data_IF_532257774775
#
_entry.id   IF_532257774775
#
_cell.length_a   1.000
_cell.length_b   1.000
_cell.length_c   1.000
_cell.angle_alpha   90.00
_cell.angle_beta   90.00
_cell.angle_gamma   90.00
#
_symmetry.space_group_name_H-M   'P 1'
#
loop_
_entity.id
_entity.type
_entity.pdbx_description
1 polymer ?
#
# COMPACT_ATOMS: atom_id res chain seq x y z
N UNK A 1 27.57 -9.97 49.82
CA UNK A 1 25.91 -9.54 49.75
C UNK A 1 25.65 -8.73 48.64
N UNK A 2 26.87 -7.57 48.64
CA UNK A 2 26.60 -6.33 47.47
C UNK A 2 26.49 -7.01 46.44
N UNK A 3 27.46 -7.66 45.65
CA UNK A 3 27.87 -8.05 44.47
C UNK A 3 26.60 -9.27 43.72
N UNK A 4 25.86 -9.52 44.81
CA UNK A 4 24.63 -10.14 43.97
C UNK A 4 23.29 -9.26 43.79
N UNK A 5 23.11 -8.53 44.37
CA UNK A 5 22.02 -7.59 44.16
C UNK A 5 22.59 -6.86 42.84
N UNK A 6 23.32 -6.16 42.66
CA UNK A 6 23.89 -5.82 41.14
C UNK A 6 23.69 -6.49 40.07
N UNK A 7 23.79 -8.00 40.14
CA UNK A 7 23.51 -9.22 39.10
C UNK A 7 21.92 -9.78 38.69
N UNK A 8 21.34 -9.36 39.91
CA UNK A 8 19.94 -9.62 39.89
C UNK A 8 19.29 -8.54 38.98
N UNK A 9 20.09 -6.93 39.49
CA UNK A 9 19.62 -6.09 38.84
C UNK A 9 19.70 -5.67 37.59
N UNK A 10 21.14 -6.06 37.09
CA UNK A 10 21.13 -6.01 35.57
C UNK A 10 20.47 -6.95 34.97
N UNK A 11 20.21 -8.33 35.32
CA UNK A 11 19.81 -9.61 34.25
C UNK A 11 18.30 -8.84 34.74
N UNK A 12 17.37 -8.36 35.32
CA UNK A 12 16.04 -7.76 35.14
C UNK A 12 16.03 -7.11 34.37
N UNK A 13 16.97 -5.88 34.42
CA UNK A 13 17.04 -4.76 33.39
C UNK A 13 17.00 -5.57 32.24
N UNK A 14 18.05 -6.08 31.52
CA UNK A 14 17.92 -6.96 30.44
C UNK A 14 16.83 -7.73 30.03
N UNK A 15 16.38 -8.55 30.78
CA UNK A 15 14.74 -9.14 30.45
C UNK A 15 14.06 -8.43 30.10
N UNK A 16 13.79 -7.13 30.53
CA UNK A 16 12.60 -6.09 30.14
C UNK A 16 13.05 -5.35 29.00
N UNK A 17 14.59 -5.27 28.43
CA UNK A 17 14.93 -4.46 27.58
C UNK A 17 14.51 -5.94 26.18
N UNK A 18 15.05 -7.08 26.56
CA UNK A 18 14.98 -7.84 25.43
C UNK A 18 13.06 -7.86 24.73
N UNK A 19 12.20 -7.97 25.99
CA UNK A 19 11.08 -8.28 26.28
C UNK A 19 10.20 -7.21 25.22
N UNK A 20 10.84 -5.97 25.25
CA UNK A 20 10.07 -4.48 24.90
C UNK A 20 10.86 -4.94 22.88
N UNK A 21 12.32 -5.25 22.62
CA UNK A 21 12.25 -5.52 21.20
C UNK A 21 11.48 -6.42 21.11
N UNK A 22 11.43 -7.60 21.65
CA UNK A 22 10.34 -8.89 21.26
C UNK A 22 9.13 -8.55 20.99
N UNK A 23 8.20 -7.40 21.88
CA UNK A 23 6.85 -6.49 21.57
C UNK A 23 6.75 -6.22 20.16
N UNK A 24 8.16 -5.27 20.12
CA UNK A 24 8.58 -4.31 18.97
C UNK A 24 8.05 -5.14 17.33
N UNK A 25 9.14 -5.77 17.33
CA UNK A 25 9.52 -6.82 16.23
C UNK A 25 7.71 -7.39 16.29
N UNK A 26 6.61 -8.19 17.08
CA UNK A 26 5.79 -8.67 16.66
C UNK A 26 4.80 -8.13 16.38
N UNK A 27 4.80 -6.47 16.74
CA UNK A 27 3.85 -4.97 16.31
C UNK A 27 4.40 -4.52 14.80
N UNK A 28 5.21 -4.99 13.95
CA UNK A 28 5.59 -5.16 12.84
C UNK A 28 5.13 -5.84 12.14
N UNK A 29 5.25 -7.17 12.56
CA UNK A 29 5.36 -8.62 12.37
C UNK A 29 3.91 -9.02 11.73
N UNK A 30 2.93 -8.34 13.01
CA UNK A 30 2.02 -8.89 13.13
C UNK A 30 0.62 -7.84 12.07
N UNK A 31 1.08 -7.09 11.37
CA UNK A 31 0.37 -6.85 10.24
C UNK A 31 0.56 -7.85 9.28
N UNK A 32 -0.06 -8.74 9.36
CA UNK A 32 -0.96 -9.86 8.85
C UNK A 32 -2.17 -8.80 7.50
N UNK A 33 -1.65 -8.00 7.14
CA UNK A 33 -2.85 -7.44 6.31
C UNK A 33 -3.44 -7.77 5.63
N UNK A 34 -4.68 -8.10 5.98
CA UNK A 34 -5.60 -9.29 5.46
C UNK A 34 -5.63 -8.82 3.92
N UNK A 35 -4.97 -9.23 2.78
CA UNK A 35 -5.15 -9.08 1.55
C UNK A 35 -6.72 -8.11 1.23
N UNK A 36 -6.56 -7.12 1.02
CA UNK A 36 -7.37 -6.31 0.20
C UNK A 36 -8.35 -6.83 -0.96
N UNK A 37 -9.41 -7.99 -0.52
CA UNK A 37 -10.65 -7.82 -1.31
C UNK A 37 -10.89 -7.23 -2.41
N UNK A 38 -10.70 -6.76 -3.78
CA UNK A 38 -10.52 -5.60 -4.83
C UNK A 38 -11.68 -6.01 -5.43
N UNK A 39 -13.23 -5.66 -5.24
CA UNK A 39 -13.79 -5.97 -6.71
C UNK A 39 -13.30 -5.33 -7.90
N UNK A 40 -13.58 -5.87 -9.02
CA UNK A 40 -13.17 -5.29 -10.09
C UNK A 40 -14.13 -5.23 -10.93
N UNK A 41 -15.39 -4.99 -10.13
CA UNK A 41 -16.67 -4.18 -11.30
C UNK A 41 -16.25 -2.34 -11.06
N UNK A 42 -16.55 -2.04 -12.02
CA UNK A 42 -17.01 -0.61 -12.72
C UNK A 42 -17.72 0.28 -11.80
N UNK A 43 -16.67 1.25 -10.92
CA UNK A 43 -17.54 2.25 -9.89
C UNK A 43 -17.18 3.32 -10.09
N UNK A 44 -16.91 3.68 -11.29
CA UNK A 44 -16.11 5.18 -11.72
C UNK A 44 -17.15 6.26 -12.03
N UNK A 45 -17.16 7.61 -11.89
CA UNK A 45 -18.45 8.46 -12.31
C UNK A 45 -18.32 8.33 -13.72
N UNK A 46 -17.40 8.42 -14.49
CA UNK A 46 -17.10 8.18 -15.91
C UNK A 46 -17.89 6.91 -17.01
N UNK A 47 -18.08 6.67 -17.63
CA UNK A 47 -17.96 5.12 -18.53
C UNK A 47 -16.75 4.81 -19.00
N UNK A 48 -16.60 3.74 -18.75
CA UNK A 48 -15.51 2.63 -19.47
C UNK A 48 -15.02 3.16 -20.81
N UNK A 49 -14.24 2.72 -21.20
CA UNK A 49 -12.99 3.07 -22.06
C UNK A 49 -13.18 1.83 -23.51
N UNK A 50 -13.31 1.46 -24.36
CA UNK A 50 -13.18 0.22 -25.23
C UNK A 50 -11.66 0.42 -25.73
N UNK A 51 -10.73 1.57 -25.32
CA UNK A 51 -9.29 1.35 -25.82
C UNK A 51 -8.17 0.70 -24.66
N UNK A 52 -8.63 0.66 -23.06
CA UNK A 52 -8.16 0.94 -22.27
C UNK A 52 -8.52 -0.66 -21.46
N UNK A 53 -7.94 -0.92 -20.86
CA UNK A 53 -7.78 -1.70 -19.81
C UNK A 53 -7.35 -1.56 -18.40
N UNK A 54 -8.36 -2.19 -17.72
CA UNK A 54 -8.79 -1.22 -15.75
C UNK A 54 -8.22 -2.45 -15.09
N UNK A 55 -7.77 -2.10 -14.59
CA UNK A 55 -7.61 -3.04 -12.89
C UNK A 55 -7.26 -2.74 -11.88
N UNK A 56 -7.92 -3.05 -10.79
CA UNK A 56 -7.60 -2.71 -9.45
C UNK A 56 -6.23 -3.24 -8.83
N UNK A 57 -5.63 -2.48 -8.33
CA UNK A 57 -3.93 -3.35 -8.07
C UNK A 57 -4.06 -3.24 -6.16
N UNK A 58 -3.30 -3.67 -5.50
CA UNK A 58 -2.58 -3.10 -4.26
C UNK A 58 -1.56 -2.94 -4.42
N UNK A 59 -0.78 -2.28 -3.59
CA UNK A 59 0.46 -2.45 -3.56
C UNK A 59 0.87 -1.65 -1.99
N UNK A 60 2.24 -1.64 -1.32
CA UNK A 60 2.64 -0.72 -0.27
C UNK A 60 3.76 0.24 -0.61
N UNK A 61 3.17 1.20 0.33
CA UNK A 61 4.14 2.27 0.25
C UNK A 61 5.57 1.87 0.93
N UNK A 62 6.10 3.13 1.48
CA UNK A 62 7.74 3.13 2.10
C UNK A 62 7.56 2.64 3.40
N UNK A 63 6.67 3.21 3.88
CA UNK A 63 5.81 2.69 5.88
C UNK A 63 4.95 1.20 5.59
N UNK A 64 5.00 0.60 4.73
CA UNK A 64 4.01 -0.92 4.89
C UNK A 64 3.03 -0.87 5.04
N UNK A 65 2.20 0.54 4.39
CA UNK A 65 0.79 0.72 4.08
C UNK A 65 0.05 0.20 2.95
N UNK A 66 -0.72 -0.81 3.03
CA UNK A 66 -1.48 -1.18 1.39
C UNK A 66 -2.46 -0.08 0.95
N UNK A 67 -2.02 0.23 -0.14
CA UNK A 67 -2.76 1.12 -0.45
C UNK A 67 -3.48 0.48 -1.93
N UNK A 68 -4.80 1.24 -2.29
CA UNK A 68 -5.64 0.67 -3.33
C UNK A 68 -5.22 1.25 -4.51
N UNK A 69 -5.29 1.13 -5.71
CA UNK A 69 -4.89 1.82 -6.72
C UNK A 69 -6.02 1.52 -8.04
N UNK A 70 -5.91 1.90 -9.37
CA UNK A 70 -6.42 2.46 -10.41
C UNK A 70 -5.59 1.51 -11.54
N UNK A 71 -5.48 0.77 -12.10
CA UNK A 71 -4.04 0.81 -13.36
C UNK A 71 -5.01 0.43 -15.02
N UNK A 72 -4.58 1.81 -15.26
CA UNK A 72 -5.40 1.72 -16.98
C UNK A 72 -4.21 1.80 -17.56
N UNK A 73 -4.48 0.54 -18.98
CA UNK A 73 -3.43 0.77 -19.78
C UNK A 73 -4.00 0.65 -21.12
N UNK A 74 -3.55 1.10 -22.24
CA UNK A 74 -3.88 1.06 -23.53
C UNK A 74 -3.77 -0.09 -23.93
N UNK A 75 -4.85 -0.55 -24.29
CA UNK A 75 -5.25 -2.14 -25.57
C UNK A 75 -4.16 -1.92 -26.68
N UNK A 76 -4.02 -3.28 -26.52
CA UNK A 76 -2.97 -3.45 -28.38
C UNK A 76 -1.89 -2.82 -28.43
N UNK A 77 -1.20 -2.35 -27.09
CA UNK A 77 0.28 -1.65 -27.26
C UNK A 77 1.46 -2.97 -26.97
N UNK A 78 2.41 -2.98 -27.30
CA UNK A 78 3.75 -3.84 -26.99
C UNK A 78 4.88 -3.12 -26.65
N UNK A 79 5.70 -3.64 -25.95
CA UNK A 79 7.02 -3.60 -25.06
C UNK A 79 6.64 -2.52 -23.88
N UNK A 80 7.46 -1.12 -23.53
CA UNK A 80 6.91 -1.49 -22.33
C UNK A 80 7.03 0.30 -22.33
N UNK A 81 5.89 1.19 -21.82
CA UNK A 81 5.29 1.73 -21.93
C UNK A 81 5.75 2.89 -20.48
N UNK A 82 5.74 4.03 -20.92
CA UNK A 82 5.84 4.78 -19.79
C UNK A 82 4.53 5.09 -18.58
N UNK A 83 5.11 4.94 -17.26
CA UNK A 83 4.52 5.09 -16.26
C UNK A 83 4.20 6.36 -15.64
N UNK A 84 2.72 7.17 -15.70
CA UNK A 84 2.19 8.20 -15.06
C UNK A 84 1.45 7.85 -13.78
N UNK A 85 1.64 8.45 -12.58
CA UNK A 85 1.21 8.78 -11.52
C UNK A 85 0.09 9.64 -11.44
N UNK A 86 -0.94 9.15 -11.32
CA UNK A 86 -2.37 10.37 -10.95
C UNK A 86 -3.20 9.95 -9.95
N UNK A 87 -2.91 11.06 -8.75
CA UNK A 87 -3.48 11.48 -7.70
C UNK A 87 -4.36 12.72 -7.62
N UNK A 88 -5.58 13.22 -7.12
CA UNK A 88 -6.05 14.13 -6.05
C UNK A 88 -5.54 14.77 -5.30
N UNK A 89 -6.58 15.92 -4.86
CA UNK A 89 -6.36 16.91 -4.02
C UNK A 89 -6.71 16.23 -2.65
N UNK A 90 -6.73 16.40 -1.11
CA UNK A 90 -6.92 15.70 -0.51
C UNK A 90 -8.38 15.65 0.01
N UNK A 91 -9.12 14.63 0.23
CA UNK A 91 -10.71 14.22 0.00
C UNK A 91 -11.45 13.81 -0.80
N UNK A 92 -10.28 14.21 -2.00
CA UNK A 92 -10.75 13.44 -3.78
C UNK A 92 -10.50 11.95 -3.90
N UNK A 93 -11.08 11.42 -4.40
CA UNK A 93 -11.47 9.85 -4.61
C UNK A 93 -10.91 9.83 -6.17
N UNK A 94 -10.26 8.36 -6.35
CA UNK A 94 -9.36 8.32 -7.58
C UNK A 94 -10.81 7.45 -8.35
N UNK A 95 -11.89 7.12 -8.15
CA UNK A 95 -12.99 6.98 -8.65
C UNK A 95 -13.63 8.32 -10.14
N UNK A 96 -13.04 9.22 -9.62
CA UNK A 96 -13.89 10.65 -10.22
C UNK A 96 -12.41 11.22 -11.07
N UNK A 97 -12.37 12.62 -10.99
CA UNK A 97 -11.24 13.41 -11.58
C UNK A 97 -10.03 12.07 -12.58
N UNK A 98 -9.73 12.16 -10.70
CA UNK A 98 -8.11 11.17 -11.26
C UNK A 98 -8.48 9.92 -12.16
N UNK A 99 -9.03 9.32 -11.79
CA UNK A 99 -9.38 7.85 -12.86
C UNK A 99 -9.79 8.44 -13.98
N UNK A 100 -10.64 9.58 -14.39
CA UNK A 100 -10.98 10.12 -15.68
C UNK A 100 -9.59 10.84 -16.51
N UNK A 101 -8.59 10.96 -16.06
CA UNK A 101 -7.52 11.57 -16.32
C UNK A 101 -6.65 10.36 -16.69
N UNK A 102 -6.49 9.75 -16.24
CA UNK A 102 -5.96 8.48 -15.94
C UNK A 102 -6.01 7.75 -17.51
N UNK A 103 -7.89 7.18 -17.46
CA UNK A 103 -8.35 7.03 -18.66
C UNK A 103 -7.57 7.67 -20.03
N UNK A 104 -8.30 9.15 -19.71
CA UNK A 104 -7.91 9.75 -20.95
C UNK A 104 -6.50 10.23 -21.36
N UNK A 105 -5.65 9.64 -20.45
CA UNK A 105 -4.20 9.79 -20.89
C UNK A 105 -3.78 8.12 -21.16
N UNK A 106 -4.31 7.19 -21.19
CA UNK A 106 -4.12 6.08 -21.61
C UNK A 106 -4.37 5.50 -22.80
N UNK A 107 -5.87 6.21 -23.30
CA UNK A 107 -6.50 6.37 -24.39
C UNK A 107 -5.32 6.52 -25.33
N UNK A 108 -4.22 7.77 -25.12
CA UNK A 108 -3.73 8.44 -26.22
C UNK A 108 -2.16 7.14 -26.34
N UNK A 109 -1.94 6.60 -25.49
CA UNK A 109 -0.86 5.96 -25.40
C UNK A 109 0.23 5.90 -24.38
#
# INVERSE_FOLDING_TARGET
>A
MKLQAIAILTFLIFENVMAQETTTAKYINSTDMEALKLTQEWDKTFPQSDKVEHTKITFHNRYGITLAADLYKPKNTQGRLAAIAVSGPYGAVKEQVSGRYAQTLAERG
#
